data_IF_276064052783
#
_entry.id   IF_276064052783
#
_cell.length_a   1.000
_cell.length_b   1.000
_cell.length_c   1.000
_cell.angle_alpha   90.00
_cell.angle_beta   90.00
_cell.angle_gamma   90.00
#
_symmetry.space_group_name_H-M   'P 1'
#
loop_
_entity.id
_entity.type
_entity.pdbx_description
1 polymer ?
#
# COMPACT_ATOMS: atom_id res chain seq x y z
N UNK A 1 42.78 33.50 -32.71
CA UNK A 1 44.35 33.12 -32.62
C UNK A 1 45.41 32.36 -31.29
N UNK A 2 44.61 33.11 -30.54
CA UNK A 2 44.74 32.92 -28.79
C UNK A 2 44.40 31.60 -28.57
N UNK A 3 42.97 30.90 -28.59
CA UNK A 3 42.45 29.96 -28.18
C UNK A 3 43.07 28.60 -28.46
N UNK A 4 43.52 28.46 -29.88
CA UNK A 4 44.57 27.59 -31.08
C UNK A 4 45.68 27.26 -30.63
N UNK A 5 46.63 28.47 -30.52
CA UNK A 5 47.95 28.41 -29.40
C UNK A 5 48.05 28.08 -28.15
N UNK A 6 46.84 27.95 -26.83
CA UNK A 6 47.21 27.27 -26.12
C UNK A 6 46.68 25.82 -26.00
N UNK A 7 46.15 25.12 -27.06
CA UNK A 7 46.15 23.49 -26.62
C UNK A 7 47.07 23.19 -27.34
N UNK A 8 47.88 23.91 -28.69
CA UNK A 8 48.91 22.96 -28.40
C UNK A 8 49.90 22.62 -27.45
N UNK A 9 50.01 23.29 -26.06
CA UNK A 9 51.19 23.42 -25.54
C UNK A 9 51.14 22.74 -24.42
N UNK A 10 49.41 22.34 -24.38
CA UNK A 10 49.05 21.11 -23.04
C UNK A 10 49.76 19.96 -23.44
N UNK A 11 50.76 19.25 -22.50
CA UNK A 11 51.00 18.19 -22.54
C UNK A 11 50.20 17.41 -22.32
N UNK A 12 49.72 15.80 -22.44
CA UNK A 12 49.52 14.78 -22.07
C UNK A 12 49.01 14.51 -20.36
N UNK A 13 50.35 14.98 -20.32
CA UNK A 13 50.16 14.81 -18.35
C UNK A 13 49.75 15.64 -17.76
N UNK A 14 49.92 17.20 -18.31
CA UNK A 14 48.95 18.31 -18.00
C UNK A 14 47.09 17.83 -18.02
N UNK A 15 47.01 17.41 -19.42
CA UNK A 15 45.50 16.69 -19.23
C UNK A 15 44.91 16.12 -18.79
N UNK A 16 46.12 14.96 -18.46
CA UNK A 16 45.44 13.57 -17.78
C UNK A 16 46.03 14.17 -15.85
N UNK A 17 46.33 15.30 -14.99
CA UNK A 17 46.17 16.03 -14.14
C UNK A 17 44.84 16.42 -13.91
N UNK A 18 44.66 17.36 -14.99
CA UNK A 18 43.40 18.16 -14.89
C UNK A 18 42.06 17.51 -15.01
N UNK A 19 42.25 15.78 -15.81
CA UNK A 19 41.26 15.33 -16.04
C UNK A 19 41.20 14.64 -13.84
N UNK A 20 41.91 13.83 -13.83
CA UNK A 20 42.28 13.30 -12.51
C UNK A 20 41.58 14.57 -11.33
N UNK A 21 41.79 15.89 -11.50
CA UNK A 21 41.66 16.76 -10.20
C UNK A 21 40.31 17.08 -10.49
N UNK A 22 39.50 17.10 -11.64
CA UNK A 22 38.30 17.40 -12.00
C UNK A 22 37.09 16.71 -11.10
N UNK A 23 37.95 14.98 -12.18
CA UNK A 23 37.42 13.67 -11.51
C UNK A 23 37.01 13.45 -9.75
N UNK A 24 38.16 13.82 -9.02
CA UNK A 24 38.48 14.19 -7.90
C UNK A 24 37.50 14.61 -7.09
N UNK A 25 37.46 16.35 -7.64
CA UNK A 25 36.67 17.00 -7.24
C UNK A 25 34.97 16.32 -7.25
N UNK A 26 34.47 16.14 -8.32
CA UNK A 26 33.34 15.60 -8.73
C UNK A 26 32.96 14.33 -8.10
N UNK A 27 34.06 13.29 -7.36
CA UNK A 27 33.96 12.10 -6.51
C UNK A 27 33.63 12.68 -5.44
N UNK A 28 34.26 13.63 -4.86
CA UNK A 28 34.42 14.59 -3.35
C UNK A 28 32.62 15.23 -3.50
N UNK A 29 32.55 15.98 -4.28
CA UNK A 29 31.11 16.18 -4.27
C UNK A 29 29.83 15.48 -4.31
N UNK A 30 30.11 14.28 -4.94
CA UNK A 30 28.95 13.33 -5.24
C UNK A 30 29.02 12.57 -3.29
N UNK A 31 30.09 12.64 -3.51
CA UNK A 31 30.08 11.67 -1.91
C UNK A 31 29.50 12.69 -0.51
N UNK A 32 29.68 13.83 -0.49
CA UNK A 32 28.94 14.55 0.02
C UNK A 32 27.14 14.85 0.02
N UNK A 33 27.15 14.87 -1.73
CA UNK A 33 25.79 15.06 -1.47
C UNK A 33 25.23 13.55 -1.43
N UNK A 34 25.57 12.24 -1.27
CA UNK A 34 24.89 11.09 -1.06
C UNK A 34 25.18 11.37 0.40
N UNK A 35 26.13 11.30 0.96
CA UNK A 35 26.40 11.14 2.59
C UNK A 35 25.57 11.25 3.40
N UNK A 36 25.39 12.94 2.86
CA UNK A 36 25.01 13.70 4.39
C UNK A 36 23.88 15.11 3.55
N UNK A 37 23.47 15.00 1.97
CA UNK A 37 23.18 16.05 1.43
C UNK A 37 21.77 15.81 0.64
N UNK A 38 21.43 14.20 -0.09
CA UNK A 38 20.29 13.49 -0.60
C UNK A 38 19.68 13.28 0.43
N UNK A 39 18.20 13.24 -0.23
CA UNK A 39 16.90 13.20 0.65
C UNK A 39 17.15 12.07 1.45
N UNK A 40 17.71 11.04 1.19
CA UNK A 40 17.71 9.41 1.76
C UNK A 40 19.10 9.04 2.55
N UNK A 41 19.36 10.24 2.92
CA UNK A 41 21.04 9.96 3.63
C UNK A 41 20.54 10.19 4.91
N UNK A 42 19.35 10.03 5.60
CA UNK A 42 18.75 9.97 6.89
C UNK A 42 18.59 8.50 7.08
N UNK A 43 19.00 7.48 6.06
CA UNK A 43 18.61 5.94 6.60
C UNK A 43 19.53 5.10 6.41
N UNK A 44 19.38 4.50 8.01
CA UNK A 44 20.60 4.25 8.55
C UNK A 44 21.35 3.06 7.36
N UNK A 45 22.78 2.92 6.86
CA UNK A 45 23.27 1.71 6.19
C UNK A 45 24.77 2.10 6.58
N UNK A 46 25.64 0.91 5.70
CA UNK A 46 27.10 1.31 6.02
C UNK A 46 27.15 2.29 5.06
N UNK A 47 28.27 3.46 5.37
CA UNK A 47 28.58 4.53 4.28
C UNK A 47 28.89 4.14 3.18
N UNK A 48 29.53 3.04 2.69
CA UNK A 48 30.27 2.78 1.66
C UNK A 48 29.14 2.46 0.08
N UNK A 49 28.23 1.68 1.00
CA UNK A 49 26.98 1.12 0.26
C UNK A 49 26.56 2.07 -0.05
N UNK A 50 26.04 4.41 0.71
CA UNK A 50 25.47 5.00 0.26
C UNK A 50 26.75 5.78 -0.75
N UNK A 51 27.95 5.29 -0.36
CA UNK A 51 28.92 6.05 -1.60
C UNK A 51 29.04 5.46 -2.54
N UNK A 52 28.83 4.44 -3.09
CA UNK A 52 29.35 3.99 -4.05
C UNK A 52 28.11 2.36 -4.56
N UNK A 53 28.22 2.34 -5.99
CA UNK A 53 27.61 0.86 -6.45
C UNK A 53 28.79 -0.23 -6.22
N UNK A 54 30.55 0.08 -6.38
CA UNK A 54 31.17 -0.76 -5.64
C UNK A 54 31.34 -1.08 -4.47
N UNK A 55 29.86 -1.21 -3.57
CA UNK A 55 30.38 -1.88 -2.86
C UNK A 55 29.31 -2.96 -2.93
N UNK A 56 28.14 -2.66 -4.12
CA UNK A 56 27.54 -4.00 -4.75
C UNK A 56 28.41 -5.28 -5.13
N UNK A 57 29.50 -4.53 -6.28
CA UNK A 57 30.40 -5.06 -7.07
C UNK A 57 31.14 -5.47 -6.24
N UNK A 58 31.86 -5.19 -4.97
CA UNK A 58 32.59 -6.04 -4.28
C UNK A 58 32.18 -7.53 -3.55
N UNK A 59 30.62 -6.84 -3.33
CA UNK A 59 29.97 -8.33 -2.71
C UNK A 59 29.44 -9.35 -4.34
N UNK A 60 29.36 -8.94 -5.05
CA UNK A 60 28.66 -9.38 -6.22
C UNK A 60 29.53 -10.16 -7.03
N UNK A 61 30.88 -9.53 -7.58
CA UNK A 61 31.72 -9.87 -8.03
C UNK A 61 33.10 -10.26 -7.57
N UNK A 62 33.71 -10.01 -6.80
CA UNK A 62 35.19 -9.87 -5.66
C UNK A 62 34.81 -11.16 -4.93
N UNK A 63 33.44 -10.90 -3.94
CA UNK A 63 32.99 -12.47 -3.02
C UNK A 63 32.00 -13.35 -3.88
N UNK A 64 31.86 -12.99 -5.21
CA UNK A 64 30.94 -14.21 -5.73
C UNK A 64 29.69 -14.34 -5.41
N UNK A 65 28.96 -13.01 -5.63
CA UNK A 65 27.58 -13.12 -5.68
C UNK A 65 26.46 -13.19 -4.49
N UNK A 66 27.79 -12.89 -3.60
CA UNK A 66 27.20 -12.42 -2.00
C UNK A 66 26.10 -11.04 -1.92
N UNK A 67 26.43 -10.53 -2.28
CA UNK A 67 25.88 -8.96 -1.95
C UNK A 67 24.15 -9.49 -1.32
N UNK A 68 23.64 -10.35 -1.84
CA UNK A 68 22.09 -10.86 -0.86
C UNK A 68 22.11 -10.76 0.33
N UNK A 69 22.94 -11.91 0.71
CA UNK A 69 22.91 -12.49 1.40
C UNK A 69 23.66 -11.27 2.84
N UNK A 70 24.63 -10.08 2.10
CA UNK A 70 24.59 -9.01 3.18
C UNK A 70 23.68 -8.03 3.19
N UNK A 71 22.58 -7.93 2.17
CA UNK A 71 21.70 -7.10 2.43
C UNK A 71 20.48 -7.72 3.22
N UNK A 72 20.56 -9.07 3.12
CA UNK A 72 20.07 -10.14 4.32
C UNK A 72 20.87 -9.53 5.84
N UNK A 73 22.19 -9.52 5.89
CA UNK A 73 22.82 -9.37 7.47
C UNK A 73 22.03 -7.70 7.89
N UNK A 74 22.02 -6.98 6.38
CA UNK A 74 21.49 -5.57 6.64
C UNK A 74 20.21 -5.24 7.10
N UNK A 75 19.36 -6.14 6.71
CA UNK A 75 18.23 -6.43 6.69
C UNK A 75 17.75 -6.51 8.61
N UNK A 76 18.54 -7.32 9.29
CA UNK A 76 18.93 -7.67 10.41
C UNK A 76 19.35 -6.70 11.07
N UNK A 77 19.96 -5.81 10.71
CA UNK A 77 21.43 -4.98 11.26
C UNK A 77 20.28 -3.13 11.20
N UNK A 78 19.51 -3.08 10.18
CA UNK A 78 18.86 -1.95 9.48
C UNK A 78 17.29 -2.04 9.32
N UNK A 79 17.34 -3.19 8.98
CA UNK A 79 16.05 -3.32 7.81
C UNK A 79 14.54 -3.43 8.67
N UNK A 80 13.98 -3.52 9.52
CA UNK A 80 12.63 -2.86 10.20
C UNK A 80 12.25 -1.81 9.60
N UNK A 81 11.79 -2.12 8.31
CA UNK A 81 10.96 -1.37 6.98
C UNK A 81 10.15 -0.36 8.07
N UNK A 82 9.54 -1.30 8.79
CA UNK A 82 8.35 -1.11 9.45
C UNK A 82 8.08 -0.82 10.94
N UNK A 83 9.76 -0.73 11.11
CA UNK A 83 9.56 -0.60 12.89
C UNK A 83 9.15 -2.52 13.78
N UNK A 84 8.63 -3.06 13.01
CA UNK A 84 8.31 -4.67 13.76
C UNK A 84 8.70 -5.76 13.35
N UNK A 85 9.41 -6.44 13.06
CA UNK A 85 10.68 -7.11 12.73
C UNK A 85 9.81 -8.79 12.95
N UNK A 86 9.73 -8.56 14.25
CA UNK A 86 8.80 -9.75 14.82
C UNK A 86 7.30 -9.98 14.41
N UNK A 87 7.19 -9.23 13.55
CA UNK A 87 5.22 -9.30 13.28
C UNK A 87 5.26 -10.17 12.07
N UNK A 88 3.93 -10.73 12.15
CA UNK A 88 3.41 -12.22 11.19
C UNK A 88 4.33 -11.42 9.66
N UNK A 89 3.72 -10.64 9.51
CA UNK A 89 4.29 -10.32 8.22
C UNK A 89 6.02 -9.98 7.62
N UNK A 90 6.49 -9.64 8.79
CA UNK A 90 7.75 -9.57 8.76
C UNK A 90 8.91 -11.02 9.10
N UNK A 91 8.33 -11.79 9.34
CA UNK A 91 8.58 -13.28 9.35
C UNK A 91 9.36 -13.74 8.19
N UNK A 92 10.81 -13.97 8.54
CA UNK A 92 11.65 -14.42 7.68
C UNK A 92 10.99 -16.11 7.35
N UNK A 93 11.28 -16.95 8.20
CA UNK A 93 10.96 -18.16 8.47
C UNK A 93 9.38 -18.69 7.58
N UNK A 94 9.52 -19.40 7.10
CA UNK A 94 8.32 -19.93 6.68
C UNK A 94 7.28 -20.87 7.48
N UNK A 95 8.07 -21.47 9.06
CA UNK A 95 6.96 -21.90 9.42
C UNK A 95 6.65 -21.13 10.97
N UNK A 96 7.24 -20.69 11.26
CA UNK A 96 6.87 -19.32 12.18
C UNK A 96 6.08 -18.51 11.79
N UNK A 97 6.18 -18.15 10.46
CA UNK A 97 5.37 -17.19 10.02
C UNK A 97 3.92 -17.90 9.44
N UNK A 98 4.02 -18.69 9.33
CA UNK A 98 2.83 -19.98 9.05
C UNK A 98 1.70 -19.85 10.53
N UNK A 99 2.86 -20.49 11.97
CA UNK A 99 2.63 -20.19 13.11
C UNK A 99 1.40 -18.89 13.38
N UNK A 100 2.41 -18.28 13.17
CA UNK A 100 1.88 -16.67 13.69
C UNK A 100 0.81 -16.43 13.11
N UNK A 101 0.87 -16.46 11.40
CA UNK A 101 -0.71 -16.58 10.76
C UNK A 101 -1.43 -17.26 10.64
N UNK A 102 -1.21 -18.42 11.07
CA UNK A 102 -2.60 -19.59 11.40
C UNK A 102 -3.72 -18.97 11.97
N UNK A 103 -3.23 -17.90 13.07
CA UNK A 103 -4.37 -17.36 14.33
C UNK A 103 -5.15 -16.22 13.19
N UNK A 104 -4.31 -15.56 12.80
CA UNK A 104 -4.41 -14.28 12.52
C UNK A 104 -5.67 -14.82 11.03
N UNK A 105 -6.04 -15.52 10.39
CA UNK A 105 -6.08 -15.79 8.87
C UNK A 105 -7.84 -16.37 9.38
N UNK A 106 -7.86 -17.29 10.43
CA UNK A 106 -9.53 -16.58 11.30
C UNK A 106 -9.99 -15.50 11.45
N UNK A 107 -9.65 -14.68 11.60
CA UNK A 107 -10.09 -13.03 11.65
C UNK A 107 -10.28 -12.17 10.60
N UNK A 108 -9.46 -12.51 9.46
CA UNK A 108 -9.22 -11.98 8.43
C UNK A 108 -9.86 -12.77 7.45
N UNK A 109 -11.04 -14.17 7.59
CA UNK A 109 -11.36 -14.85 7.00
C UNK A 109 -12.65 -13.81 6.05
N UNK A 110 -13.39 -14.45 4.84
CA UNK A 110 -14.66 -13.59 4.16
C UNK A 110 -15.43 -13.71 4.94
N UNK A 111 -15.92 -14.45 5.76
CA UNK A 111 -16.83 -15.26 6.90
C UNK A 111 -16.67 -14.05 8.31
N UNK A 112 -15.93 -14.12 8.47
CA UNK A 112 -15.09 -12.77 10.02
C UNK A 112 -15.40 -11.72 9.76
N UNK A 113 -14.93 -11.26 8.06
CA UNK A 113 -15.10 -9.89 7.60
C UNK A 113 -16.61 -9.77 8.01
N UNK A 114 -17.49 -10.44 7.15
CA UNK A 114 -18.63 -10.19 6.60
C UNK A 114 -19.84 -10.35 7.84
N UNK A 115 -19.29 -10.76 9.27
CA UNK A 115 -19.81 -10.62 10.59
C UNK A 115 -19.46 -9.04 11.26
N UNK A 116 -18.49 -8.50 10.35
CA UNK A 116 -17.74 -7.09 11.16
C UNK A 116 -18.70 -6.25 10.15
N UNK A 117 -19.61 -6.38 9.38
CA UNK A 117 -19.94 -5.52 8.33
C UNK A 117 -20.95 -4.18 9.19
N UNK A 118 -21.44 -4.45 10.55
CA UNK A 118 -21.90 -3.42 11.03
C UNK A 118 -21.11 -2.60 11.79
N UNK A 119 -19.92 -2.96 12.06
CA UNK A 119 -19.03 -2.03 12.31
C UNK A 119 -18.24 -1.42 10.96
N UNK A 120 -17.72 -1.63 10.22
CA UNK A 120 -17.85 -1.11 8.82
C UNK A 120 -18.44 0.20 8.85
N UNK A 121 -19.68 -0.42 8.76
CA UNK A 121 -21.05 0.78 7.94
C UNK A 121 -20.97 1.69 9.41
N UNK A 122 -21.26 1.34 10.35
CA UNK A 122 -21.01 2.50 11.38
C UNK A 122 -19.93 4.01 10.85
N UNK A 123 -18.95 3.19 10.76
CA UNK A 123 -17.53 4.08 9.98
C UNK A 123 -17.95 4.64 8.88
N UNK A 124 -18.61 3.94 7.89
CA UNK A 124 -18.78 4.39 6.68
C UNK A 124 -19.69 5.42 6.71
N UNK A 125 -21.37 5.75 7.61
CA UNK A 125 -21.58 6.76 8.03
C UNK A 125 -21.11 7.52 8.81
N UNK A 126 -20.12 7.36 9.68
CA UNK A 126 -19.33 8.74 10.23
C UNK A 126 -18.53 9.23 9.26
N UNK A 127 -18.03 8.59 8.28
CA UNK A 127 -17.17 9.38 7.28
C UNK A 127 -18.00 10.09 6.39
N UNK A 128 -19.35 9.66 6.19
CA UNK A 128 -20.22 10.48 5.13
C UNK A 128 -20.95 11.60 5.97
N UNK A 129 -21.54 11.51 7.38
CA UNK A 129 -22.21 12.70 7.85
C UNK A 129 -20.71 13.41 8.16
N UNK A 130 -19.44 13.08 7.97
CA UNK A 130 -17.95 14.49 8.40
C UNK A 130 -18.29 14.67 6.59
N UNK A 131 -18.59 14.37 5.67
CA UNK A 131 -18.60 14.86 4.08
C UNK A 131 -19.88 15.73 4.35
N UNK A 132 -20.97 15.44 4.69
CA UNK A 132 -22.06 16.30 5.20
C UNK A 132 -22.15 17.81 5.55
N UNK A 133 -21.03 17.49 7.00
CA UNK A 133 -21.08 18.55 7.78
C UNK A 133 -19.80 19.43 7.10
N UNK A 134 -18.93 19.28 6.79
CA UNK A 134 -17.81 20.11 6.11
C UNK A 134 -18.57 20.35 4.96
N UNK A 135 -19.49 19.92 3.88
CA UNK A 135 -20.08 20.63 3.03
C UNK A 135 -20.85 21.81 3.74
N UNK A 136 -21.72 21.46 4.76
CA UNK A 136 -22.51 22.75 5.26
C UNK A 136 -21.48 23.54 5.69
N UNK A 137 -20.45 23.37 6.52
CA UNK A 137 -20.09 24.34 7.49
C UNK A 137 -18.80 25.16 6.40
N UNK A 138 -17.89 24.32 5.50
CA UNK A 138 -16.99 25.02 4.87
C UNK A 138 -17.00 24.85 2.95
N UNK A 139 -18.57 25.27 2.74
CA UNK A 139 -19.07 25.30 1.34
C UNK A 139 -17.91 26.11 0.40
N UNK A 140 -17.31 25.64 -0.65
CA UNK A 140 -16.04 26.06 -1.82
C UNK A 140 -15.00 26.05 -1.36
N UNK A 141 -14.64 25.32 -0.22
CA UNK A 141 -13.42 25.16 0.64
C UNK A 141 -13.08 23.63 -0.35
N UNK A 142 -11.92 23.33 -0.86
CA UNK A 142 -11.46 22.04 -1.23
C UNK A 142 -10.83 21.53 0.14
N UNK A 143 -11.03 20.16 -0.02
CA UNK A 143 -10.82 19.03 0.86
C UNK A 143 -9.70 17.79 0.02
N UNK A 144 -8.83 17.61 0.93
CA UNK A 144 -7.72 16.30 0.72
C UNK A 144 -8.55 15.52 1.20
N UNK A 145 -9.57 14.37 -0.05
CA UNK A 145 -10.07 13.22 0.33
C UNK A 145 -9.09 12.10 1.06
N UNK A 146 -7.95 12.02 0.64
CA UNK A 146 -6.50 11.16 1.74
C UNK A 146 -7.62 10.99 2.84
N UNK A 147 -7.35 12.15 3.44
CA UNK A 147 -7.81 12.38 4.98
C UNK A 147 -8.90 11.88 5.76
N UNK A 148 -10.34 12.49 5.28
CA UNK A 148 -11.31 11.20 5.62
C UNK A 148 -11.06 10.12 4.92
N UNK A 149 -10.82 9.60 4.39
CA UNK A 149 -10.57 8.21 3.87
C UNK A 149 -8.84 7.42 4.38
N UNK A 150 -8.61 8.26 5.22
CA UNK A 150 -7.47 7.57 5.93
C UNK A 150 -7.53 7.32 7.63
N UNK A 151 -8.62 8.44 7.95
CA UNK A 151 -9.56 8.69 9.20
C UNK A 151 -10.63 7.45 9.20
N UNK A 152 -11.05 6.94 8.27
CA UNK A 152 -12.04 6.03 8.08
C UNK A 152 -11.14 5.27 7.91
N UNK A 153 -9.92 4.36 7.96
CA UNK A 153 -9.54 3.11 7.69
C UNK A 153 -8.54 2.85 8.87
N UNK A 154 -8.66 3.93 9.77
CA UNK A 154 -7.64 4.17 10.97
C UNK A 154 -6.81 5.30 11.21
N UNK A 155 -7.60 6.30 11.75
CA UNK A 155 -6.77 7.88 11.68
C UNK A 155 -5.54 7.49 12.57
N UNK A 156 -4.53 8.53 12.24
CA UNK A 156 -3.62 9.12 13.27
C UNK A 156 -3.55 8.63 14.64
N UNK A 157 -4.93 9.51 15.11
CA UNK A 157 -4.87 9.52 16.59
C UNK A 157 -5.33 8.19 17.36
N UNK A 158 -5.76 7.21 16.38
CA UNK A 158 -5.67 5.64 16.24
C UNK A 158 -4.58 5.02 16.53
N UNK A 159 -3.50 5.39 15.75
CA UNK A 159 -2.35 4.60 16.04
C UNK A 159 -1.08 4.99 17.08
N UNK A 160 -1.63 6.70 17.31
CA UNK A 160 -0.94 7.37 18.70
C UNK A 160 -1.50 6.96 19.90
N UNK A 161 -3.23 6.65 19.90
CA UNK A 161 -3.75 5.70 21.33
C UNK A 161 -3.33 4.62 21.11
N UNK A 162 -3.46 3.97 20.00
CA UNK A 162 -3.03 2.26 20.33
C UNK A 162 -1.87 1.69 20.57
N UNK A 163 -0.84 2.69 20.50
CA UNK A 163 0.79 2.34 21.49
C UNK A 163 0.28 2.36 22.85
N UNK A 164 0.06 3.31 23.46
CA UNK A 164 -0.47 3.34 24.73
C UNK A 164 -1.60 2.54 25.07
N UNK A 165 -2.60 2.31 24.08
CA UNK A 165 -4.16 1.42 24.92
C UNK A 165 -3.55 0.15 24.03
N UNK A 166 -2.49 -0.40 23.38
CA UNK A 166 -1.98 -1.64 23.31
C UNK A 166 -1.49 -2.32 24.77
N UNK A 167 -0.61 -1.62 25.63
CA UNK A 167 0.03 -1.71 26.23
C UNK A 167 -0.97 -1.63 27.84
N UNK A 168 -1.44 -0.95 27.85
CA UNK A 168 -2.66 -0.48 28.74
C UNK A 168 -3.58 -1.89 28.83
N UNK A 169 -4.10 -2.36 27.32
CA UNK A 169 -5.15 -3.65 27.48
C UNK A 169 -4.30 -4.78 27.56
N UNK A 170 -2.89 -4.69 27.37
CA UNK A 170 -2.47 -6.08 27.57
C UNK A 170 -1.85 -6.26 28.84
N UNK A 171 -1.97 -5.32 29.60
CA UNK A 171 -1.57 -4.59 31.09
C UNK A 171 -2.90 -5.54 31.80
N UNK A 172 -4.14 -5.05 31.47
CA UNK A 172 -5.50 -5.61 31.79
C UNK A 172 -5.80 -6.84 31.68
N UNK A 173 -5.63 -7.30 30.38
CA UNK A 173 -5.51 -8.59 29.83
C UNK A 173 -5.15 -9.54 31.10
N UNK A 174 -3.47 -9.04 31.09
CA UNK A 174 -2.64 -10.00 31.90
C UNK A 174 -3.09 -9.90 33.41
N UNK A 175 -3.76 -8.88 33.93
CA UNK A 175 -3.97 -8.49 35.61
C UNK A 175 -5.46 -9.54 35.40
N UNK A 176 -6.33 -9.81 34.41
CA UNK A 176 -7.81 -10.83 34.93
C UNK A 176 -7.48 -12.14 34.24
N UNK A 177 -6.35 -12.14 33.57
CA UNK A 177 -5.65 -14.06 33.58
C UNK A 177 -5.98 -15.03 34.35
N UNK A 178 -6.06 -14.40 35.77
CA UNK A 178 -5.95 -15.08 37.60
C UNK A 178 -7.53 -15.43 37.95
N UNK A 179 -8.42 -14.60 37.60
CA UNK A 179 -9.58 -14.11 38.14
C UNK A 179 -10.61 -14.81 37.97
N UNK A 180 -10.84 -15.37 36.51
CA UNK A 180 -11.96 -16.39 35.87
C UNK A 180 -13.12 -14.82 35.18
N UNK A 181 -12.72 -13.68 35.86
CA UNK A 181 -13.54 -12.77 34.66
C UNK A 181 -12.86 -12.54 33.48
N UNK A 182 -11.66 -13.41 32.97
CA UNK A 182 -11.50 -13.65 31.49
C UNK A 182 -12.45 -14.18 30.62
N UNK A 183 -13.76 -14.31 30.89
CA UNK A 183 -14.97 -14.62 30.29
C UNK A 183 -15.34 -13.04 29.69
N UNK A 184 -14.46 -13.00 28.75
CA UNK A 184 -15.13 -12.30 27.28
C UNK A 184 -16.73 -11.45 27.13
N UNK A 185 -16.60 -10.46 28.82
CA UNK A 185 -18.12 -9.87 28.09
C UNK A 185 -17.59 -8.19 26.72
N UNK A 186 -17.34 -8.80 25.98
CA UNK A 186 -16.90 -7.46 24.76
C UNK A 186 -17.72 -8.21 23.44
N UNK A 187 -18.83 -7.50 23.27
CA UNK A 187 -19.71 -7.49 21.86
C UNK A 187 -19.07 -8.03 20.91
N UNK A 188 -17.89 -7.60 20.43
CA UNK A 188 -16.97 -7.44 19.48
C UNK A 188 -15.33 -8.37 20.11
N UNK A 189 -14.93 -9.40 19.99
CA UNK A 189 -13.65 -9.92 20.14
C UNK A 189 -12.79 -8.99 19.26
N UNK A 190 -11.50 -8.55 19.56
CA UNK A 190 -10.84 -7.95 19.14
C UNK A 190 -9.14 -9.06 18.24
N UNK A 191 -8.34 -8.47 17.44
CA UNK A 191 -7.42 -9.49 16.91
C UNK A 191 -6.47 -9.73 18.02
N UNK A 192 -6.19 -8.81 19.16
CA UNK A 192 -5.23 -9.15 20.31
C UNK A 192 -5.98 -10.06 21.04
N UNK A 193 -7.50 -10.20 21.31
CA UNK A 193 -7.85 -11.57 22.22
C UNK A 193 -7.75 -12.86 21.62
N UNK A 194 -7.97 -12.94 20.49
CA UNK A 194 -7.52 -13.90 19.61
C UNK A 194 -6.30 -14.64 19.22
N UNK A 195 -5.36 -13.48 19.79
CA UNK A 195 -3.74 -13.74 19.57
C UNK A 195 -3.14 -14.78 21.22
N UNK A 196 -4.38 -13.45 22.18
CA UNK A 196 -4.10 -14.13 23.56
C UNK A 196 -4.40 -15.54 23.87
N UNK A 197 -5.71 -15.83 23.40
CA UNK A 197 -6.41 -16.65 23.91
C UNK A 197 -6.01 -18.38 23.22
N UNK A 198 -5.41 -18.15 22.20
CA UNK A 198 -5.22 -19.03 21.39
C UNK A 198 -4.08 -19.86 22.00
N UNK A 199 -4.51 -20.97 21.75
CA UNK A 199 -3.40 -22.00 22.21
C UNK A 199 -2.84 -22.66 21.17
N UNK A 200 -2.65 -22.33 20.27
CA UNK A 200 -1.66 -22.62 18.76
C UNK A 200 -0.46 -22.27 18.96
N UNK A 201 -0.59 -20.90 19.69
CA UNK A 201 0.82 -19.94 19.89
C UNK A 201 1.14 -20.40 21.41
N UNK A 202 2.65 -20.03 20.99
CA UNK A 202 3.29 -20.60 22.45
C UNK A 202 3.44 -18.99 23.13
N UNK A 203 3.43 -19.52 24.28
CA UNK A 203 3.37 -18.47 25.67
C UNK A 203 5.02 -17.18 25.33
N UNK A 204 5.57 -17.46 24.32
CA UNK A 204 6.89 -16.62 23.53
C UNK A 204 6.12 -15.73 22.80
N UNK A 205 5.13 -16.28 22.03
CA UNK A 205 4.38 -15.06 20.89
C UNK A 205 3.38 -14.45 21.55
N UNK A 206 2.73 -14.36 22.88
CA UNK A 206 1.99 -13.94 23.83
C UNK A 206 2.73 -12.60 24.45
N UNK A 207 4.12 -12.22 24.46
CA UNK A 207 4.37 -11.32 24.75
C UNK A 207 4.12 -9.86 24.44
N UNK A 208 4.09 -9.07 25.26
CA UNK A 208 3.44 -7.46 25.24
C UNK A 208 4.20 -6.24 24.19
N UNK A 209 5.28 -7.02 24.11
CA UNK A 209 6.33 -6.55 23.14
C UNK A 209 6.02 -6.90 21.53
N UNK A 210 5.91 -8.23 21.42
CA UNK A 210 5.35 -9.07 20.76
C UNK A 210 4.10 -8.63 20.07
N UNK A 211 3.18 -8.31 20.25
CA UNK A 211 1.61 -8.22 20.13
C UNK A 211 1.66 -6.91 19.77
N UNK A 212 2.24 -5.91 20.59
CA UNK A 212 2.30 -4.59 19.85
C UNK A 212 3.37 -4.49 18.09
N UNK A 213 3.75 -5.19 18.59
CA UNK A 213 4.67 -4.88 16.84
C UNK A 213 3.57 -5.60 16.05
N UNK A 214 2.66 -6.73 16.23
CA UNK A 214 1.56 -7.21 15.52
C UNK A 214 0.78 -6.36 15.46
N UNK A 215 -0.11 -5.57 16.35
CA UNK A 215 -0.95 -4.47 15.83
C UNK A 215 -0.42 -3.40 15.07
N UNK A 216 1.06 -3.09 15.25
CA UNK A 216 1.34 -1.86 14.75
C UNK A 216 1.23 -2.38 13.14
N UNK A 217 2.14 -3.47 13.01
CA UNK A 217 1.81 -3.86 11.47
C UNK A 217 0.53 -4.06 10.61
N UNK A 218 -0.35 -4.45 11.49
CA UNK A 218 -1.77 -4.71 10.97
C UNK A 218 -2.38 -3.44 10.20
N UNK A 219 -1.94 -2.21 11.62
CA UNK A 219 -2.86 -0.82 11.46
C UNK A 219 -2.26 -0.10 9.95
N UNK A 220 -0.68 0.04 10.12
CA UNK A 220 0.23 0.39 9.28
C UNK A 220 -0.71 -0.16 7.98
N UNK A 221 -0.81 -1.76 7.71
CA UNK A 221 -0.87 -2.25 6.57
C UNK A 221 -2.23 -1.88 6.03
N UNK A 222 -3.51 -1.68 6.85
CA UNK A 222 -4.29 -1.17 6.59
C UNK A 222 -4.85 0.32 6.11
N UNK A 223 -3.99 1.15 6.66
CA UNK A 223 -4.37 2.50 6.93
C UNK A 223 -4.09 2.81 5.56
N UNK A 224 -2.69 3.52 4.64
CA UNK A 224 -2.79 4.09 3.45
C UNK A 224 -3.15 3.39 2.09
N UNK A 225 -3.09 1.76 2.29
CA UNK A 225 -3.51 1.12 1.14
C UNK A 225 -4.79 1.11 0.85
N UNK A 226 -5.72 0.60 1.42
CA UNK A 226 -7.31 1.07 1.58
C UNK A 226 -7.26 2.77 1.39
N UNK A 227 -7.27 3.69 1.98
CA UNK A 227 -7.28 5.06 1.75
C UNK A 227 -6.65 5.24 0.37
N UNK A 228 -5.83 4.99 0.12
CA UNK A 228 -5.31 5.28 -1.59
C UNK A 228 -6.21 4.72 -3.04
N UNK A 229 -6.67 3.43 -2.45
CA UNK A 229 -7.70 3.24 -3.28
C UNK A 229 -8.78 3.67 -3.16
N UNK A 230 -9.23 4.05 -1.95
CA UNK A 230 -10.41 4.67 -2.45
C UNK A 230 -10.38 5.86 -2.79
N UNK A 231 -9.28 6.86 -2.52
CA UNK A 231 -9.01 8.40 -3.17
C UNK A 231 -9.24 7.76 -4.74
N UNK A 232 -8.54 6.74 -5.05
CA UNK A 232 -8.13 7.13 -6.80
C UNK A 232 -9.46 6.07 -7.62
N UNK A 233 -10.63 5.94 -6.65
CA UNK A 233 -11.48 5.13 -7.42
C UNK A 233 -12.55 6.35 -7.15
N UNK A 234 -12.47 7.59 -5.79
CA UNK A 234 -13.34 8.42 -6.13
C UNK A 234 -12.73 9.39 -7.06
N UNK A 235 -11.90 9.68 -7.50
CA UNK A 235 -11.29 10.60 -8.38
C UNK A 235 -11.33 10.08 -9.56
N UNK A 236 -11.55 9.11 -9.95
CA UNK A 236 -11.38 8.82 -11.24
C UNK A 236 -13.14 8.53 -11.78
N UNK A 237 -14.06 8.48 -10.42
CA UNK A 237 -15.48 8.40 -10.79
C UNK A 237 -15.75 9.69 -11.11
N UNK A 238 -15.73 10.75 -10.37
CA UNK A 238 -16.04 12.22 -10.22
C UNK A 238 -15.42 12.77 -11.76
N UNK A 239 -14.11 12.50 -11.44
CA UNK A 239 -13.55 12.91 -13.20
C UNK A 239 -14.18 12.48 -14.31
N UNK A 240 -14.55 11.40 -14.41
CA UNK A 240 -14.92 10.72 -15.17
C UNK A 240 -16.98 10.19 -14.98
N UNK A 241 -17.44 11.44 -15.49
CA UNK A 241 -19.03 11.59 -15.12
C UNK A 241 -19.58 10.65 -16.18
N UNK A 242 -19.30 9.86 -17.55
CA UNK A 242 -19.52 8.54 -18.41
C UNK A 242 -19.37 7.14 -16.99
N UNK A 243 -18.66 7.30 -16.71
CA UNK A 243 -17.96 6.12 -15.71
C UNK A 243 -18.90 6.35 -14.67
N UNK A 244 -18.95 7.73 -13.46
CA UNK A 244 -19.75 7.83 -12.65
C UNK A 244 -21.13 7.03 -12.95
N UNK A 245 -21.84 7.84 -13.50
CA UNK A 245 -23.36 7.32 -14.28
C UNK A 245 -23.35 6.05 -14.17
N UNK A 246 -22.79 5.67 -14.91
CA UNK A 246 -23.00 4.05 -15.18
C UNK A 246 -22.81 3.01 -13.56
N UNK A 247 -22.00 3.71 -13.08
CA UNK A 247 -22.10 2.93 -11.40
C UNK A 247 -23.38 3.39 -10.37
N UNK A 248 -23.72 4.73 -10.86
CA UNK A 248 -24.87 5.10 -10.03
C UNK A 248 -26.31 4.47 -10.44
N UNK A 249 -26.17 4.24 -11.61
CA UNK A 249 -27.77 3.44 -12.30
C UNK A 249 -27.39 2.33 -11.86
N UNK A 250 -26.82 1.67 -11.60
CA UNK A 250 -26.63 0.23 -10.98
C UNK A 250 -26.76 0.79 -9.59
N UNK A 251 -25.89 1.34 -8.78
CA UNK A 251 -26.61 1.53 -7.15
C UNK A 251 -27.88 1.91 -6.94
N UNK A 252 -28.69 2.73 -7.83
CA UNK A 252 -29.87 3.13 -7.98
C UNK A 252 -31.09 2.00 -7.73
N UNK A 253 -30.48 1.41 -8.76
CA UNK A 253 -31.29 -0.22 -9.19
C UNK A 253 -31.19 -0.98 -8.06
N UNK A 254 -29.90 -1.51 -7.48
CA UNK A 254 -29.95 -1.77 -6.40
C UNK A 254 -30.14 -1.49 -5.12
N UNK A 255 -29.89 -0.23 -4.53
CA UNK A 255 -30.44 0.29 -3.53
C UNK A 255 -31.61 1.83 -3.46
N UNK A 256 -32.79 1.36 -3.84
CA UNK A 256 -33.67 2.21 -3.50
C UNK A 256 -33.40 3.24 -2.91
N UNK A 257 -33.67 2.43 -1.39
CA UNK A 257 -34.27 3.80 -0.34
C UNK A 257 -31.93 3.27 0.30
N UNK A 258 -31.56 4.86 0.30
CA UNK A 258 -30.51 5.33 0.43
C UNK A 258 -30.04 4.75 1.88
N UNK A 259 -31.14 4.66 2.79
CA UNK A 259 -30.78 4.64 4.34
C UNK A 259 -30.92 3.18 4.95
N UNK A 260 -31.43 2.05 3.63
CA UNK A 260 -31.12 0.49 3.60
C UNK A 260 -29.65 0.09 3.98
N UNK A 261 -29.84 -0.62 4.90
CA UNK A 261 -28.77 -1.39 5.38
C UNK A 261 -28.23 -2.47 4.60
N UNK A 262 -27.78 -2.31 3.79
CA UNK A 262 -27.52 -3.63 2.16
C UNK A 262 -26.14 -4.42 2.69
N UNK A 263 -26.72 -6.13 2.77
CA UNK A 263 -25.68 -7.04 2.65
C UNK A 263 -24.35 -6.77 1.69
N UNK A 264 -23.37 -6.88 2.38
CA UNK A 264 -22.22 -6.69 1.53
C UNK A 264 -21.89 -7.94 0.32
N UNK A 265 -22.85 -9.26 0.69
CA UNK A 265 -23.16 -10.27 -0.45
C UNK A 265 -23.62 -9.67 -1.63
N UNK A 266 -24.88 -8.95 -1.50
CA UNK A 266 -25.13 -8.27 -2.40
C UNK A 266 -24.36 -7.07 -3.16
N UNK A 267 -23.59 -6.36 -2.24
CA UNK A 267 -23.00 -5.33 -3.42
C UNK A 267 -21.69 -6.09 -3.65
N UNK A 268 -20.53 -6.99 -3.37
CA UNK A 268 -19.75 -8.08 -3.67
C UNK A 268 -20.59 -8.82 -5.15
N UNK A 269 -21.78 -8.45 -5.56
CA UNK A 269 -22.08 -9.36 -6.67
C UNK A 269 -22.75 -8.36 -7.56
N UNK A 270 -22.53 -6.87 -7.53
CA UNK A 270 -23.06 -6.08 -8.12
C UNK A 270 -21.73 -5.85 -9.73
N UNK A 271 -21.91 -6.42 -10.73
CA UNK A 271 -21.41 -6.16 -11.78
C UNK A 271 -20.46 -5.09 -11.91
N UNK A 272 -21.17 -3.85 -12.20
CA UNK A 272 -20.04 -2.23 -12.09
C UNK A 272 -19.03 -2.20 -10.83
N UNK A 273 -20.22 -1.98 -9.71
CA UNK A 273 -19.10 -1.84 -8.69
C UNK A 273 -18.26 -2.50 -8.65
N UNK A 274 -18.41 -4.31 -9.06
CA UNK A 274 -16.70 -5.03 -8.92
C UNK A 274 -15.52 -4.45 -9.97
N UNK A 275 -16.08 -4.27 -10.75
CA UNK A 275 -15.55 -3.78 -12.17
C UNK A 275 -14.75 -2.47 -11.47
N UNK A 276 -15.39 -1.59 -10.82
CA UNK A 276 -14.39 0.00 -10.93
C UNK A 276 -13.89 -0.46 -9.34
N UNK A 277 -14.52 -1.34 -8.20
CA UNK A 277 -13.19 -1.46 -7.20
C UNK A 277 -11.92 -2.65 -7.57
N UNK A 278 -12.57 -3.24 -8.64
CA UNK A 278 -10.95 -3.78 -9.16
C UNK A 278 -10.46 -2.83 -10.20
N UNK A 279 -10.24 -2.23 -10.73
CA UNK A 279 -9.74 -0.90 -11.51
C UNK A 279 -9.20 -0.06 -11.01
N UNK A 280 -9.76 0.40 -9.61
CA UNK A 280 -9.33 1.01 -8.48
C UNK A 280 -7.85 0.21 -8.09
N UNK A 281 -7.92 -1.23 -7.73
CA UNK A 281 -6.93 -1.73 -7.19
C UNK A 281 -5.96 -1.91 -7.95
N UNK A 282 -6.25 -1.74 -9.33
CA UNK A 282 -5.19 -1.99 -10.66
C UNK A 282 -4.08 -0.34 -10.50
N UNK A 283 -5.15 0.56 -10.16
CA UNK A 283 -4.04 1.79 -10.28
C UNK A 283 -3.71 2.35 -9.01
N UNK A 284 -4.01 1.72 -8.36
CA UNK A 284 -3.64 1.83 -6.93
C UNK A 284 -2.06 1.65 -6.50
N UNK A 285 -2.15 -0.12 -7.18
CA UNK A 285 -0.85 -0.65 -7.08
C UNK A 285 -0.21 -0.72 -5.52
N UNK A 286 -1.27 -1.01 -4.28
CA UNK A 286 -1.27 -0.79 -3.32
C UNK A 286 0.02 -1.27 -2.41
N UNK A 287 1.29 -1.86 -2.98
CA UNK A 287 2.52 -2.11 -3.20
C UNK A 287 3.49 -1.97 -4.42
N UNK A 288 3.88 -0.91 -4.66
CA UNK A 288 4.94 -0.80 -5.98
C UNK A 288 6.02 -1.68 -6.02
N UNK A 289 6.59 -1.44 -4.95
CA UNK A 289 8.02 -2.26 -4.69
C UNK A 289 8.06 -3.67 -4.78
N UNK A 290 9.09 -4.12 -4.83
CA UNK A 290 9.18 -5.83 -5.56
C UNK A 290 9.19 -6.70 -4.50
N UNK A 291 8.32 -7.50 -4.42
CA UNK A 291 7.92 -8.38 -3.49
C UNK A 291 9.01 -9.28 -3.47
N UNK A 292 10.15 -9.24 -2.70
CA UNK A 292 10.80 -10.48 -2.34
C UNK A 292 10.81 -11.66 -1.71
N UNK A 293 11.20 -12.58 -2.07
CA UNK A 293 11.21 -14.21 -1.49
C UNK A 293 12.53 -14.82 -2.29
N UNK A 294 12.78 -15.55 -0.99
CA UNK A 294 13.88 -16.57 -0.64
C UNK A 294 13.66 -17.94 -0.10
N UNK A 295 13.98 -18.93 -1.21
CA UNK A 295 14.30 -20.35 -0.51
C UNK A 295 15.22 -20.79 -0.09
N UNK A 296 15.40 -21.04 1.27
CA UNK A 296 16.52 -21.41 2.01
C UNK A 296 16.68 -22.59 2.05
N UNK A 297 16.00 -23.89 1.42
CA UNK A 297 16.12 -25.23 1.66
C UNK A 297 16.23 -25.79 0.13
N UNK A 298 15.18 -25.10 -0.69
CA UNK A 298 15.15 -25.43 -2.12
C UNK A 298 15.30 -24.60 -3.09
N UNK A 299 15.76 -25.25 -4.43
CA UNK A 299 16.40 -24.31 -5.55
C UNK A 299 14.68 -24.04 -5.95
N UNK A 300 14.99 -22.36 -6.64
CA UNK A 300 13.24 -22.04 -6.94
C UNK A 300 13.54 -22.60 -8.54
N UNK A 301 12.42 -22.97 -9.06
CA UNK A 301 12.51 -23.62 -10.75
C UNK A 301 11.60 -23.15 -10.98
N UNK A 302 11.96 -22.26 -12.49
CA UNK A 302 11.45 -21.36 -13.32
C UNK A 302 11.12 -21.90 -14.50
N UNK A 303 10.16 -22.33 -14.88
CA UNK A 303 9.74 -23.18 -16.23
C UNK A 303 9.26 -21.52 -17.11
N UNK A 304 9.78 -21.58 -18.16
CA UNK A 304 9.62 -20.65 -19.14
C UNK A 304 8.92 -21.50 -20.06
N UNK A 305 7.73 -21.25 -20.20
CA UNK A 305 7.11 -22.19 -21.07
C UNK A 305 6.77 -21.92 -22.57
N UNK A 306 7.39 -20.26 -22.66
CA UNK A 306 7.90 -19.69 -24.00
C UNK A 306 8.45 -20.22 -24.89
N UNK A 307 10.08 -20.54 -23.99
CA UNK A 307 11.70 -21.25 -24.25
C UNK A 307 11.57 -22.56 -24.30
N UNK A 308 10.42 -23.21 -23.63
CA UNK A 308 10.49 -24.56 -23.56
C UNK A 308 11.67 -25.11 -22.49
N UNK A 309 11.81 -23.99 -21.96
CA UNK A 309 13.64 -24.24 -20.95
C UNK A 309 13.16 -24.04 -19.06
N UNK A 310 13.90 -24.76 -18.33
CA UNK A 310 13.89 -24.95 -17.03
C UNK A 310 14.89 -24.05 -16.49
N UNK A 311 14.55 -23.06 -15.60
CA UNK A 311 15.58 -22.15 -14.85
C UNK A 311 16.15 -22.76 -13.83
N UNK A 312 16.62 -23.60 -13.33
CA UNK A 312 16.91 -23.52 -11.97
C UNK A 312 17.84 -22.43 -10.87
N UNK A 313 17.29 -21.82 -10.21
CA UNK A 313 17.74 -20.96 -9.61
C UNK A 313 18.10 -21.56 -7.96
N UNK A 314 19.33 -21.29 -7.86
CA UNK A 314 20.44 -21.64 -6.28
C UNK A 314 18.86 -21.23 -5.07
N UNK A 315 19.40 -22.23 -4.30
CA UNK A 315 18.79 -22.39 -2.88
C UNK A 315 19.78 -20.69 -2.22
N UNK A 316 18.78 -19.97 -1.43
CA UNK A 316 19.27 -18.75 -0.76
C UNK A 316 19.34 -17.43 -1.85
N UNK A 317 19.26 -17.51 -3.29
CA UNK A 317 18.80 -16.67 -4.30
C UNK A 317 17.40 -15.92 -3.73
N UNK A 318 17.67 -14.05 -3.63
CA UNK A 318 16.50 -13.59 -3.30
C UNK A 318 15.67 -13.48 -4.46
N UNK A 319 14.51 -13.92 -4.81
CA UNK A 319 13.88 -13.34 -6.11
C UNK A 319 12.56 -12.99 -5.74
N UNK A 320 12.58 -11.69 -6.57
CA UNK A 320 11.29 -10.70 -6.55
C UNK A 320 10.88 -10.10 -7.93
N UNK A 321 9.18 -10.35 -8.11
CA UNK A 321 8.67 -9.53 -8.75
C UNK A 321 7.76 -8.25 -8.77
N UNK A 322 7.55 -7.45 -9.46
CA UNK A 322 6.75 -6.33 -9.00
C UNK A 322 5.89 -5.91 -10.01
N UNK A 323 4.46 -6.18 -8.94
CA UNK A 323 3.19 -5.79 -9.42
C UNK A 323 2.75 -4.72 -10.22
N UNK A 324 3.52 -3.84 -10.36
CA UNK A 324 3.73 -2.19 -10.95
C UNK A 324 4.11 -3.25 -12.68
N UNK A 325 4.53 -3.90 -12.71
CA UNK A 325 4.83 -4.27 -14.07
C UNK A 325 3.71 -5.45 -14.67
N UNK A 326 3.06 -5.86 -14.01
CA UNK A 326 1.91 -6.62 -14.23
C UNK A 326 0.97 -5.99 -14.38
N UNK A 327 0.44 -4.97 -14.12
CA UNK A 327 -0.30 -4.55 -13.78
C UNK A 327 -0.57 -3.17 -14.81
N UNK A 328 0.42 -2.68 -15.15
CA UNK A 328 0.55 -1.71 -16.54
C UNK A 328 1.38 -2.34 -17.31
N UNK A 329 1.30 -3.66 -17.47
CA UNK A 329 1.65 -4.30 -18.68
C UNK A 329 0.45 -3.98 -20.03
N UNK A 330 0.71 -3.44 -21.65
CA UNK A 330 -0.09 -3.39 -22.51
C UNK A 330 -1.07 -4.77 -23.13
N UNK A 331 -0.04 -5.60 -23.01
CA UNK A 331 -0.43 -6.53 -23.81
C UNK A 331 -1.86 -7.78 -22.23
N UNK A 332 -1.61 -7.34 -21.26
CA UNK A 332 -2.54 -8.17 -20.35
C UNK A 332 -3.70 -6.60 -20.35
N UNK A 333 -3.23 -5.60 -19.92
CA UNK A 333 -3.80 -4.27 -19.95
C UNK A 333 -3.92 -3.55 -20.76
N UNK A 334 -4.84 -3.73 -21.65
CA UNK A 334 -4.66 -2.44 -22.67
C UNK A 334 -5.20 -1.39 -22.25
N UNK A 335 -4.16 -0.09 -23.06
CA UNK A 335 -4.36 1.18 -22.11
C UNK A 335 -4.41 1.59 -20.78
N UNK A 336 -3.35 0.82 -20.15
CA UNK A 336 -3.01 0.61 -18.89
C UNK A 336 -3.19 1.96 -17.61
N UNK A 337 -2.98 2.95 -18.93
CA UNK A 337 -3.34 4.42 -17.93
C UNK A 337 -4.38 5.00 -17.85
N UNK A 338 -5.34 4.55 -18.77
CA UNK A 338 -7.00 4.84 -18.41
C UNK A 338 -7.27 3.56 -17.25
N UNK A 339 -8.41 4.77 -16.76
CA UNK A 339 -9.35 3.84 -15.85
C UNK A 339 -10.33 3.56 -16.36
N UNK A 340 -10.70 2.44 -16.63
CA UNK A 340 -11.80 1.57 -17.49
C UNK A 340 -12.28 0.64 -17.12
N UNK A 341 -13.13 0.61 -15.80
CA UNK A 341 -13.98 -0.67 -15.26
C UNK A 341 -14.21 -1.63 -16.29
N UNK A 342 -14.60 -1.37 -17.44
CA UNK A 342 -15.56 -2.41 -18.60
C UNK A 342 -14.81 -3.20 -18.89
N UNK A 343 -13.15 -3.18 -18.88
CA UNK A 343 -12.85 -4.41 -19.29
C UNK A 343 -13.06 -5.69 -18.17
N UNK A 344 -13.29 -5.36 -16.72
CA UNK A 344 -13.43 -6.47 -15.90
C UNK A 344 -15.20 -7.26 -16.16
N UNK A 345 -15.98 -6.11 -17.00
CA UNK A 345 -17.36 -6.78 -16.77
C UNK A 345 -16.94 -8.10 -18.40
N UNK A 346 -15.89 -7.86 -19.15
CA UNK A 346 -16.13 -8.54 -20.43
C UNK A 346 -14.64 -9.31 -20.70
N UNK A 347 -14.20 -9.04 -19.89
CA UNK A 347 -12.77 -10.38 -19.28
C UNK A 347 -12.21 -10.45 -18.29
N UNK A 348 -13.10 -10.60 -16.97
CA UNK A 348 -12.70 -10.07 -16.04
C UNK A 348 -11.74 -11.61 -15.33
N UNK A 349 -12.64 -12.85 -16.22
CA UNK A 349 -11.94 -14.23 -15.71
C UNK A 349 -9.95 -14.04 -16.05
N UNK A 350 -9.90 -13.24 -17.45
CA UNK A 350 -8.63 -13.52 -17.69
C UNK A 350 -7.42 -12.55 -16.65
N UNK A 351 -8.01 -11.77 -16.58
CA UNK A 351 -7.55 -10.50 -15.84
C UNK A 351 -7.65 -10.81 -14.37
N UNK A 352 -8.92 -11.11 -13.89
CA UNK A 352 -8.45 -11.31 -12.06
C UNK A 352 -6.85 -12.12 -11.90
N UNK A 353 -6.50 -13.18 -12.82
CA UNK A 353 -5.39 -13.92 -12.25
C UNK A 353 -3.61 -13.01 -12.43
N UNK A 354 -3.86 -11.85 -13.14
CA UNK A 354 -2.99 -11.02 -13.47
C UNK A 354 -3.38 -9.51 -12.38
N UNK A 355 -4.28 -9.46 -11.71
CA UNK A 355 -4.21 -8.36 -10.67
C UNK A 355 -3.78 -8.90 -9.34
N UNK A 356 -2.49 -9.08 -9.74
CA UNK A 356 -1.37 -9.67 -8.27
C UNK A 356 -0.82 -8.16 -7.23
N UNK A 357 -1.85 -7.34 -7.30
CA UNK A 357 -1.91 -6.03 -6.23
C UNK A 357 -1.84 -6.80 -4.27
N UNK A 358 -2.31 -7.81 -4.48
CA UNK A 358 -2.45 -8.63 -2.71
C UNK A 358 -1.49 -9.73 -2.64
N UNK A 359 -0.57 -9.85 -3.93
CA UNK A 359 0.11 -10.89 -4.08
C UNK A 359 -0.18 -12.36 -3.83
N UNK A 360 0.20 -13.22 -3.88
CA UNK A 360 -0.36 -14.55 -3.84
C UNK A 360 0.42 -16.04 -2.74
N UNK A 361 -0.17 -16.96 -2.80
CA UNK A 361 0.46 -17.84 -2.15
C UNK A 361 0.09 -17.91 -0.57
N UNK A 362 0.90 -18.79 0.22
CA UNK A 362 0.77 -18.39 1.75
C UNK A 362 0.89 -17.17 2.62
N UNK A 363 1.77 -16.49 1.82
CA UNK A 363 2.12 -15.10 1.81
C UNK A 363 1.17 -13.71 1.23
N UNK A 364 0.06 -14.09 0.87
CA UNK A 364 -0.69 -13.19 -0.07
C UNK A 364 -1.45 -11.93 1.57
N UNK A 365 -1.66 -10.58 0.51
CA UNK A 365 -2.05 -9.55 1.86
C UNK A 365 -3.26 -10.75 2.42
N UNK A 366 -3.00 -10.02 3.96
CA UNK A 366 -4.14 -10.79 5.56
C UNK A 366 -4.88 -10.17 5.23
N UNK A 367 -5.44 -8.67 4.59
CA UNK A 367 -6.49 -8.01 4.76
C UNK A 367 -7.47 -8.03 3.45
N UNK A 368 -7.29 -8.83 2.81
CA UNK A 368 -8.04 -8.52 1.54
C UNK A 368 -8.87 -8.62 1.74
N UNK A 369 -9.62 -9.72 2.78
CA UNK A 369 -11.28 -9.57 2.28
C UNK A 369 -11.72 -8.28 2.90
N UNK A 370 -11.07 -7.67 4.13
CA UNK A 370 -11.27 -6.60 4.50
C UNK A 370 -10.73 -5.00 3.69
N UNK A 371 -10.60 -5.39 2.85
CA UNK A 371 -10.33 -3.91 1.87
C UNK A 371 -10.94 -4.16 1.17
N UNK A 372 -11.65 -4.99 0.47
CA UNK A 372 -12.72 -5.36 -0.62
C UNK A 372 -13.34 -4.81 -0.20
N UNK A 373 -14.48 -5.54 1.24
CA UNK A 373 -15.41 -5.05 2.19
C UNK A 373 -15.69 -3.10 2.36
N UNK A 374 -14.30 -2.75 2.46
CA UNK A 374 -14.19 -1.12 2.65
C UNK A 374 -14.78 -0.83 1.39
N UNK A 375 -13.80 -0.94 0.89
CA UNK A 375 -14.07 -0.37 -0.69
C UNK A 375 -15.49 -0.82 -1.18
N UNK A 376 -16.45 -1.82 -1.67
CA UNK A 376 -17.59 -2.04 -1.65
C UNK A 376 -18.62 -1.34 -0.85
N UNK A 377 -18.49 -1.25 0.26
CA UNK A 377 -19.57 -0.69 1.24
C UNK A 377 -19.12 1.40 1.17
N UNK A 378 -17.57 1.65 0.92
CA UNK A 378 -17.67 2.85 1.21
C UNK A 378 -18.00 3.86 -0.51
N UNK A 379 -17.88 2.86 -1.71
CA UNK A 379 -18.21 3.32 -2.67
C UNK A 379 -19.49 3.21 -3.33
N UNK A 380 -20.15 2.22 -2.63
CA UNK A 380 -21.52 2.26 -2.76
C UNK A 380 -22.26 3.02 -1.69
N UNK A 381 -21.96 3.49 -0.68
CA UNK A 381 -22.71 4.19 -0.06
C UNK A 381 -22.30 5.45 -0.48
N UNK A 382 -20.85 5.85 -0.63
CA UNK A 382 -20.81 7.46 -1.15
C UNK A 382 -21.88 7.93 -2.23
N UNK A 383 -21.46 6.85 -3.53
CA UNK A 383 -22.11 6.94 -4.82
C UNK A 383 -23.46 6.88 -5.01
N UNK A 384 -24.10 6.34 -3.87
CA UNK A 384 -25.33 6.12 -4.03
C UNK A 384 -26.12 7.60 -3.98
N UNK A 385 -25.39 8.48 -3.09
CA UNK A 385 -25.65 9.51 -2.24
C UNK A 385 -25.37 10.97 -2.40
N UNK A 386 -23.89 10.83 -3.22
CA UNK A 386 -23.62 11.99 -3.81
C UNK A 386 -23.14 11.58 -5.42
N UNK A 387 -23.43 12.89 -6.03
CA UNK A 387 -23.32 13.22 -7.40
C UNK A 387 -22.06 13.95 -7.66
N UNK A 388 -21.67 14.09 -9.02
CA UNK A 388 -20.53 15.39 -9.49
C UNK A 388 -21.72 16.45 -10.15
N UNK A 389 -21.00 17.41 -11.32
CA UNK A 389 -21.43 18.32 -11.78
C UNK A 389 -21.91 17.62 -12.97
N UNK A 390 -22.03 16.69 -13.43
CA UNK A 390 -22.80 16.09 -14.43
C UNK A 390 -23.59 15.33 -14.01
N UNK A 391 -23.84 14.26 -13.48
CA UNK A 391 -25.21 13.26 -12.98
C UNK A 391 -25.05 13.75 -11.25
N UNK A 392 -25.99 14.55 -11.18
CA UNK A 392 -27.21 14.96 -10.20
C UNK A 392 -28.73 14.73 -10.14
N UNK A 393 -29.08 13.70 -9.00
CA UNK A 393 -30.57 12.73 -8.77
C UNK A 393 -31.44 13.21 -7.82
N UNK A 394 -32.42 13.43 -8.37
CA UNK A 394 -33.46 13.79 -7.21
C UNK A 394 -32.59 12.71 -5.62
N UNK A 395 -33.09 13.46 -4.64
CA UNK A 395 -32.31 12.79 -3.10
C UNK A 395 -30.65 12.69 -2.84
N UNK A 396 -30.45 13.28 -3.81
CA UNK A 396 -28.43 13.36 -3.86
C UNK A 396 -28.29 14.25 -2.15
N UNK A 397 -27.09 14.30 -1.27
CA UNK A 397 -27.15 14.77 -0.51
C UNK A 397 -26.53 15.99 -0.75
N UNK A 398 -25.34 15.85 -2.12
CA UNK A 398 -24.55 16.73 -2.80
C UNK A 398 -23.73 16.52 -3.93
N UNK A 399 -22.56 16.92 -4.11
CA UNK A 399 -22.02 16.84 -5.27
C UNK A 399 -20.47 16.94 -4.81
N UNK A 400 -19.77 16.35 -5.41
CA UNK A 400 -18.14 16.41 -5.13
C UNK A 400 -17.71 17.10 -6.60
N UNK A 401 -16.67 17.61 -6.41
CA UNK A 401 -15.75 18.19 -7.51
C UNK A 401 -14.59 18.16 -7.56
N UNK A 402 -14.05 17.86 -8.59
CA UNK A 402 -12.43 17.92 -8.81
C UNK A 402 -11.78 19.19 -8.40
N UNK A 403 -10.61 19.23 -7.44
CA UNK A 403 -9.87 20.80 -7.27
C UNK A 403 -8.82 20.64 -7.96
N UNK A 404 -8.30 21.30 -8.74
CA UNK A 404 -6.98 21.62 -9.18
C UNK A 404 -6.29 19.83 -9.47
N UNK A 405 -7.32 18.85 -9.69
CA UNK A 405 -5.63 17.60 -9.58
C UNK A 405 -6.31 17.16 -10.94
N UNK A 406 -5.65 16.46 -11.88
CA UNK A 406 -5.79 15.66 -13.02
C UNK A 406 -5.28 14.15 -12.96
N UNK A 407 -5.71 13.40 -14.05
CA UNK A 407 -5.19 12.30 -13.82
C UNK A 407 -3.86 11.92 -13.79
N UNK A 408 -2.54 12.74 -14.09
CA UNK A 408 -1.03 12.69 -14.16
C UNK A 408 -1.24 13.03 -12.40
N UNK A 409 -1.74 13.73 -11.17
CA UNK A 409 -1.71 13.59 -10.03
C UNK A 409 -1.63 11.99 -9.76
N UNK A 410 -2.63 11.33 -10.08
CA UNK A 410 -2.90 9.95 -9.12
C UNK A 410 -1.84 8.95 -10.53
N UNK A 411 -0.87 9.20 -11.26
CA UNK A 411 0.26 8.27 -11.56
C UNK A 411 1.26 7.89 -10.78
N UNK A 412 1.62 6.72 -10.65
CA UNK A 412 2.79 6.72 -9.98
C UNK A 412 4.14 7.85 -10.41
N UNK A 413 4.79 8.37 -9.34
CA UNK A 413 5.99 9.24 -10.13
C UNK A 413 7.40 7.99 -9.84
N UNK A 414 6.82 7.75 -8.57
CA UNK A 414 8.70 6.94 -7.73
C UNK A 414 8.20 5.60 -7.01
N UNK A 415 8.60 5.07 -7.14
CA UNK A 415 8.23 3.40 -6.68
C UNK A 415 9.26 3.32 -5.00
N UNK A 416 8.45 3.15 -4.41
CA UNK A 416 9.15 2.92 -3.24
C UNK A 416 7.94 1.80 -2.41
N UNK A 417 7.92 1.60 -0.78
CA UNK A 417 6.99 0.31 -0.59
C UNK A 417 5.58 0.42 -1.37
N UNK A 418 4.86 2.05 -1.10
CA UNK A 418 3.58 2.22 -1.47
C UNK A 418 4.35 3.28 -2.37
N UNK A 419 3.73 3.36 -3.64
CA UNK A 419 3.95 4.28 -4.91
C UNK A 419 3.30 5.57 -4.57
N UNK A 420 4.56 6.54 -4.82
CA UNK A 420 4.48 8.04 -4.75
C UNK A 420 3.84 8.64 -5.75
N UNK A 421 2.21 9.12 -6.05
CA UNK A 421 1.67 10.07 -7.27
C UNK A 421 2.81 11.14 -7.43
N UNK A 422 3.00 12.00 -8.74
CA UNK A 422 3.63 12.75 -9.22
C UNK A 422 3.10 13.65 -8.27
N UNK A 423 4.11 15.01 -7.82
CA UNK A 423 3.72 16.10 -7.49
C UNK A 423 3.79 17.03 -8.33
N UNK A 424 2.82 18.16 -8.55
CA UNK A 424 2.31 19.30 -9.42
C UNK A 424 3.28 20.33 -8.52
N UNK A 425 4.83 20.79 -8.84
CA UNK A 425 4.72 21.85 -8.29
C UNK A 425 4.56 23.58 -9.00
N UNK A 426 3.19 24.13 -8.08
CA UNK A 426 3.24 25.76 -8.27
C UNK A 426 3.56 26.03 -6.67
N UNK A 427 4.41 27.06 -7.12
CA UNK A 427 4.33 27.86 -5.19
C UNK A 427 3.64 27.99 -4.38
N UNK A 428 4.77 26.52 -3.85
CA UNK A 428 5.29 27.32 -1.83
C UNK A 428 3.85 26.88 -0.79
N UNK A 429 2.89 26.21 -1.23
CA UNK A 429 2.20 25.08 -0.18
C UNK A 429 1.99 24.11 0.02
N UNK A 430 1.74 23.41 0.73
CA UNK A 430 1.42 21.84 0.67
C UNK A 430 1.21 20.80 0.02
N UNK A 431 1.29 20.24 -1.40
CA UNK A 431 0.40 19.74 -2.19
C UNK A 431 0.18 18.75 -1.86
N UNK A 432 -1.75 18.37 -1.83
CA UNK A 432 -2.71 17.41 -1.39
C UNK A 432 -3.32 17.58 -2.56
N UNK A 433 -3.94 16.35 -2.47
CA UNK A 433 -5.47 15.76 -3.75
C UNK A 433 -6.55 16.31 -3.01
N UNK A 434 -6.67 17.64 -3.35
CA UNK A 434 -7.74 18.88 -3.14
C UNK A 434 -9.23 18.69 -3.81
N UNK A 435 -10.19 18.77 -2.98
CA UNK A 435 -11.68 18.55 -3.85
C UNK A 435 -12.58 19.68 -3.15
N UNK A 436 -13.28 20.17 -4.29
CA UNK A 436 -13.90 21.25 -3.76
C UNK A 436 -15.94 20.57 -3.61
N UNK A 437 -16.48 20.73 -2.26
CA UNK A 437 -17.15 20.40 -1.57
C UNK A 437 -18.27 21.16 -2.13
N UNK A 438 -19.19 21.05 -2.93
CA UNK A 438 -20.30 22.34 -3.14
C UNK A 438 -21.67 21.74 -2.81
#
# INVERSE_FOLDING_TARGET
MAIYTCWSTITWGQTLAVVFVVGLGYATVLAVQRLWLSPIAHIPGPRLAALTQYYELYYDIVLGGKYTFKIMELHKEYGSVFGAPDSSLATIDHDHHKLRRSVLNAFFSTHSVRNLQPVIEERVDSLLEAFHKYAATQCGMPINIMYPFSAFTNGWSGFLKMKNDILHQIQKVKSTENTGQWKLDVSHPTILHELISSENLPDCEKTPARLAQEGQILVQGGTLTSSWALSLAAFHLVNQGSTLRKLRDELFVAIPDANEVIPLAKLESLPYLRAVVREALRHSIGTSGRLSRIALDEAFLLHDHERMREWRIPVGTVVSMSPYMTVMDEDIFPDPLSFQPERWLNDGDRLEKHLTVFGGGTRSCLGKALALAEMYLVLAKLFRQWGNGVDVRPGDTGVLNIFETTPRDCQMESDYFIPIPYKVQPTGQDNDMWWDVG
#
